data_IF_267841133520
#
_entry.id   IF_267841133520
#
_cell.length_a   1.000
_cell.length_b   1.000
_cell.length_c   1.000
_cell.angle_alpha   90.00
_cell.angle_beta   90.00
_cell.angle_gamma   90.00
#
_symmetry.space_group_name_H-M   'P 1'
#
loop_
_entity.id
_entity.type
_entity.pdbx_description
1 polymer ?
#
# COMPACT_ATOMS: atom_id res chain seq x y z
N UNK A 1 24.19 0.35 -17.37
CA UNK A 1 22.47 0.09 -16.88
C UNK A 1 22.08 -1.27 -17.38
N UNK A 2 22.01 -2.48 -16.73
CA UNK A 2 21.84 -4.01 -17.64
C UNK A 2 20.02 -3.69 -17.30
N UNK A 3 19.26 -4.12 -17.99
CA UNK A 3 17.57 -3.99 -17.89
C UNK A 3 17.65 -5.59 -16.77
N UNK A 4 17.34 -5.48 -16.11
CA UNK A 4 16.66 -6.64 -15.26
C UNK A 4 15.18 -7.05 -15.52
N UNK A 5 15.15 -8.21 -16.62
CA UNK A 5 13.77 -8.29 -16.65
C UNK A 5 12.73 -9.02 -15.39
N UNK A 6 12.21 -8.22 -14.85
CA UNK A 6 11.36 -7.99 -13.38
C UNK A 6 10.13 -7.45 -13.81
N UNK A 7 9.07 -8.17 -13.86
CA UNK A 7 7.85 -7.83 -14.04
C UNK A 7 7.33 -7.91 -12.29
N UNK A 8 6.28 -6.58 -12.11
CA UNK A 8 5.50 -6.63 -10.96
C UNK A 8 4.33 -7.36 -11.11
N UNK A 9 3.26 -7.67 -10.31
CA UNK A 9 1.85 -8.27 -10.52
C UNK A 9 0.75 -7.30 -11.19
N UNK A 10 1.57 -6.29 -11.32
CA UNK A 10 0.37 -5.06 -12.21
C UNK A 10 -0.01 -5.51 -13.73
N UNK A 11 1.14 -5.62 -14.49
CA UNK A 11 0.65 -5.99 -15.75
C UNK A 11 -0.08 -7.68 -16.11
N UNK A 12 0.12 -8.89 -14.99
CA UNK A 12 -1.00 -9.73 -15.14
C UNK A 12 -2.60 -9.52 -14.29
N UNK A 13 -2.34 -8.82 -13.42
CA UNK A 13 -3.64 -7.77 -12.61
C UNK A 13 -4.54 -6.90 -13.60
N UNK A 14 -3.56 -6.08 -14.53
CA UNK A 14 -4.24 -5.29 -15.05
C UNK A 14 -4.70 -6.28 -16.54
N UNK A 15 -4.08 -6.91 -17.05
CA UNK A 15 -5.21 -8.26 -17.65
C UNK A 15 -6.36 -8.81 -17.52
N UNK A 16 -6.05 -9.04 -16.20
CA UNK A 16 -7.79 -10.37 -15.96
C UNK A 16 -8.38 -9.01 -15.41
N UNK A 17 -8.23 -7.53 -14.92
CA UNK A 17 -9.66 -7.05 -14.78
C UNK A 17 -9.54 -6.83 -16.06
N UNK A 18 -9.10 -6.42 -17.65
CA UNK A 18 -9.54 -5.79 -18.62
C UNK A 18 -10.36 -7.53 -18.81
N UNK A 19 -9.94 -8.27 -19.04
CA UNK A 19 -10.96 -9.47 -19.11
C UNK A 19 -12.36 -9.69 -18.23
N UNK A 20 -12.83 -9.13 -17.25
CA UNK A 20 -13.93 -9.07 -16.13
C UNK A 20 -14.57 -7.93 -16.74
N UNK A 21 -13.82 -6.61 -17.02
CA UNK A 21 -14.57 -5.56 -17.37
C UNK A 21 -14.05 -5.08 -19.09
N UNK A 22 -14.58 -6.05 -19.99
CA UNK A 22 -13.99 -5.78 -21.21
C UNK A 22 -14.44 -4.50 -22.23
N UNK A 23 -15.32 -3.92 -21.22
CA UNK A 23 -16.33 -2.63 -22.01
C UNK A 23 -15.45 -1.17 -21.40
N UNK A 24 -14.47 -1.60 -19.90
CA UNK A 24 -14.04 -0.54 -19.67
C UNK A 24 -12.69 -0.30 -19.98
N UNK A 25 -11.97 0.89 -19.83
CA UNK A 25 -10.33 1.38 -20.03
C UNK A 25 -9.84 1.55 -18.50
N UNK A 26 -9.08 0.02 -17.93
CA UNK A 26 -8.75 -0.25 -16.80
C UNK A 26 -7.33 0.32 -16.60
N UNK A 27 -7.32 1.60 -15.75
CA UNK A 27 -6.19 2.19 -15.78
C UNK A 27 -5.30 1.72 -14.14
N UNK A 28 -3.94 1.58 -14.36
CA UNK A 28 -3.33 1.54 -13.23
C UNK A 28 -1.88 2.45 -13.04
N UNK A 29 -2.55 3.33 -11.68
CA UNK A 29 -1.44 4.05 -11.21
C UNK A 29 -0.27 3.15 -10.49
N UNK A 30 0.79 3.25 -10.50
CA UNK A 30 2.07 2.70 -9.63
C UNK A 30 2.66 4.03 -9.19
N UNK A 31 2.90 3.47 -8.28
CA UNK A 31 4.06 4.34 -7.60
C UNK A 31 4.09 3.21 -6.11
N UNK A 32 5.64 2.96 -6.75
CA UNK A 32 6.18 1.82 -5.86
C UNK A 32 7.46 2.05 -5.46
N UNK A 33 8.12 2.25 -4.60
CA UNK A 33 9.63 1.99 -4.23
C UNK A 33 10.32 1.36 -3.11
N UNK A 34 11.36 0.65 -3.82
CA UNK A 34 12.07 -0.78 -3.02
C UNK A 34 12.49 -0.19 -1.67
N UNK A 35 12.69 -0.92 -0.82
CA UNK A 35 13.73 -0.74 0.34
C UNK A 35 12.71 0.86 1.27
N UNK A 36 11.59 1.28 0.93
CA UNK A 36 10.92 1.97 1.91
C UNK A 36 9.92 1.61 2.70
N UNK A 37 9.95 2.87 4.04
CA UNK A 37 9.55 2.10 5.32
C UNK A 37 7.65 3.09 4.92
N UNK A 38 6.55 2.99 5.03
CA UNK A 38 5.49 3.48 5.14
C UNK A 38 5.45 4.98 5.71
N UNK A 39 6.58 5.08 6.49
CA UNK A 39 6.52 7.12 6.44
C UNK A 39 6.85 7.84 5.38
N UNK A 40 7.72 7.20 4.36
CA UNK A 40 7.90 7.95 3.16
C UNK A 40 6.08 8.55 2.49
N UNK A 41 5.21 7.28 2.45
CA UNK A 41 3.81 7.64 2.37
C UNK A 41 2.70 8.26 3.02
N UNK A 42 3.17 9.17 3.76
CA UNK A 42 2.75 10.02 5.12
C UNK A 42 2.04 10.92 4.43
N UNK A 43 0.53 12.11 4.50
CA UNK A 43 0.35 12.85 3.76
C UNK A 43 1.26 14.28 4.41
N UNK A 44 1.66 13.92 5.59
CA UNK A 44 2.43 15.04 6.16
C UNK A 44 3.85 14.75 6.59
N UNK A 45 4.34 14.19 5.37
CA UNK A 45 5.66 13.99 5.75
C UNK A 45 6.59 14.64 5.75
N UNK A 46 7.48 14.28 6.71
CA UNK A 46 9.11 14.68 7.16
C UNK A 46 10.08 14.27 6.94
N UNK A 47 10.90 14.49 6.80
CA UNK A 47 12.39 14.24 6.49
C UNK A 47 12.65 13.00 7.78
N UNK A 48 12.80 13.48 9.40
CA UNK A 48 13.24 13.75 10.24
C UNK A 48 12.75 12.22 10.83
N UNK A 49 11.18 11.83 10.62
CA UNK A 49 10.07 10.89 10.32
C UNK A 49 10.53 9.68 9.40
N UNK A 50 10.73 10.12 8.32
CA UNK A 50 11.00 8.95 7.13
C UNK A 50 12.62 8.43 7.56
N UNK A 51 13.22 9.24 7.79
CA UNK A 51 14.70 8.94 8.23
C UNK A 51 15.15 7.45 9.59
N UNK A 52 13.65 7.78 10.21
CA UNK A 52 13.82 5.77 11.10
C UNK A 52 13.54 4.97 10.18
N UNK A 53 13.32 5.14 9.01
CA UNK A 53 13.04 3.83 8.08
C UNK A 53 14.54 4.10 6.92
N UNK A 54 15.58 4.66 6.93
CA UNK A 54 16.71 5.39 6.47
C UNK A 54 16.44 5.97 4.56
N UNK A 55 14.81 6.54 4.83
CA UNK A 55 13.92 6.76 3.60
C UNK A 55 14.25 8.23 3.38
N UNK A 56 14.40 9.32 4.37
CA UNK A 56 14.58 10.61 4.33
C UNK A 56 14.93 11.35 2.79
N UNK A 57 16.05 10.51 2.58
CA UNK A 57 16.55 11.30 1.20
C UNK A 57 15.36 10.90 -0.13
N UNK A 58 14.51 10.04 0.31
CA UNK A 58 13.48 9.80 -0.88
C UNK A 58 12.23 10.75 -1.37
N UNK A 59 12.56 11.40 -0.35
CA UNK A 59 11.27 12.60 -0.05
C UNK A 59 9.72 11.80 -0.22
N UNK A 60 8.78 12.54 0.07
CA UNK A 60 7.65 12.23 -0.18
C UNK A 60 6.99 11.57 -1.12
N UNK A 61 6.39 10.53 -0.97
CA UNK A 61 6.06 9.02 -2.17
C UNK A 61 4.71 9.46 -2.37
N UNK A 62 4.14 9.74 -1.17
CA UNK A 62 2.32 10.75 -1.39
C UNK A 62 2.29 11.56 -1.95
N UNK A 63 3.14 12.27 -1.95
CA UNK A 63 3.17 13.77 -3.10
C UNK A 63 3.37 12.88 -4.35
N UNK A 64 4.51 12.10 -4.99
CA UNK A 64 4.57 11.81 -6.26
C UNK A 64 3.03 10.87 -6.41
N UNK A 65 2.72 9.93 -5.66
CA UNK A 65 1.36 9.68 -5.47
C UNK A 65 0.24 10.12 -6.04
N UNK A 66 -0.01 11.48 -5.53
CA UNK A 66 -0.71 12.04 -5.85
C UNK A 66 -0.85 13.23 -7.13
N UNK A 67 0.51 13.15 -7.07
CA UNK A 67 0.79 14.14 -8.39
C UNK A 67 0.40 12.73 -9.64
N UNK A 68 0.73 11.84 -9.22
CA UNK A 68 0.40 10.91 -10.54
C UNK A 68 -1.20 10.86 -10.89
N UNK A 69 -2.12 10.96 -9.93
CA UNK A 69 -3.35 11.08 -9.57
C UNK A 69 -3.76 12.29 -10.28
N UNK A 70 -3.43 13.34 -10.21
CA UNK A 70 -3.73 14.73 -10.58
C UNK A 70 -3.47 14.61 -12.22
N UNK A 71 -2.23 13.74 -12.89
CA UNK A 71 -1.75 13.63 -14.21
C UNK A 71 -3.28 12.55 -14.53
N UNK A 72 -3.55 11.58 -14.11
CA UNK A 72 -4.85 10.56 -14.25
C UNK A 72 -5.82 11.51 -14.83
N UNK A 73 -6.33 13.12 -13.37
CA UNK A 73 -7.48 13.34 -13.66
C UNK A 73 -7.30 14.62 -14.81
N UNK A 74 -6.12 14.84 -15.08
CA UNK A 74 -6.08 15.76 -16.32
C UNK A 74 -6.39 15.20 -17.38
N UNK A 75 -5.67 14.00 -17.77
CA UNK A 75 -5.88 12.91 -19.06
C UNK A 75 -7.42 12.23 -19.88
N UNK A 76 -7.57 11.97 -18.46
CA UNK A 76 -8.87 11.42 -18.45
C UNK A 76 -9.68 11.66 -17.27
N UNK A 77 -11.25 10.85 -17.03
CA UNK A 77 -12.17 11.20 -15.67
C UNK A 77 -12.11 9.47 -15.39
N UNK A 78 -10.92 9.70 -14.48
CA UNK A 78 -11.36 7.92 -14.01
C UNK A 78 -11.99 8.07 -12.55
N UNK A 79 -12.60 7.00 -12.67
CA UNK A 79 -13.13 6.49 -11.47
C UNK A 79 -12.07 5.47 -10.51
N UNK A 80 -11.55 5.88 -9.42
CA UNK A 80 -10.74 5.49 -8.27
C UNK A 80 -11.28 4.53 -7.59
N UNK A 81 -11.21 3.01 -8.24
CA UNK A 81 -12.04 1.84 -7.69
C UNK A 81 -11.16 1.09 -6.78
N UNK A 82 -9.84 1.09 -5.86
CA UNK A 82 -9.19 0.61 -5.23
C UNK A 82 -7.83 0.76 -5.00
N UNK A 83 -7.04 0.61 -3.54
CA UNK A 83 -5.43 0.80 -3.42
C UNK A 83 -4.86 -0.62 -3.37
N UNK A 84 -3.89 -0.85 -3.96
CA UNK A 84 -3.19 -2.32 -3.78
C UNK A 84 -1.93 -1.41 -3.05
N UNK A 85 -2.07 -2.19 -2.03
CA UNK A 85 -0.82 -1.93 -0.83
C UNK A 85 0.30 -2.74 -0.44
N UNK A 86 1.83 -3.19 -0.63
CA UNK A 86 2.59 -4.12 -0.50
C UNK A 86 3.46 -3.76 -0.17
N UNK A 87 3.73 -3.49 1.52
CA UNK A 87 4.85 -3.29 1.72
C UNK A 87 4.76 -3.18 3.45
N UNK A 88 5.79 -3.64 4.33
CA UNK A 88 6.32 -4.18 5.41
C UNK A 88 7.46 -4.30 5.80
N UNK A 89 8.57 -4.82 5.17
CA UNK A 89 9.86 -5.42 5.13
C UNK A 89 10.57 -4.27 6.26
N UNK A 90 10.62 -2.80 5.80
CA UNK A 90 11.62 -1.67 6.07
C UNK A 90 11.42 -1.16 7.71
N UNK A 91 9.72 -1.88 8.06
CA UNK A 91 9.07 -1.51 9.46
C UNK A 91 8.85 -2.35 10.12
N UNK A 92 9.98 -3.30 9.59
CA UNK A 92 10.17 -4.37 10.41
C UNK A 92 10.86 -4.56 12.52
N UNK A 93 11.27 -3.02 11.98
CA UNK A 93 11.97 -2.77 13.59
C UNK A 93 10.65 -3.06 14.62
N UNK A 94 11.02 -3.62 15.91
CA UNK A 94 9.88 -3.47 17.26
C UNK A 94 9.31 -1.86 16.64
N UNK A 95 9.66 -0.79 17.32
CA UNK A 95 9.11 0.71 17.13
C UNK A 95 8.63 1.08 16.09
N UNK A 96 8.99 0.92 15.16
CA UNK A 96 7.87 1.30 13.64
C UNK A 96 6.91 0.18 13.29
N UNK A 97 7.54 -0.85 13.58
CA UNK A 97 6.53 -2.38 14.11
C UNK A 97 5.00 -1.57 14.66
N UNK A 98 5.19 -1.27 16.19
CA UNK A 98 3.62 -1.07 16.88
C UNK A 98 3.10 0.35 16.27
N UNK A 99 3.79 0.88 15.34
CA UNK A 99 3.54 2.46 15.04
C UNK A 99 2.53 1.73 13.55
N UNK A 100 2.71 0.72 12.67
CA UNK A 100 2.86 0.25 11.31
C UNK A 100 1.00 0.55 10.95
N UNK A 101 0.21 0.14 12.03
CA UNK A 101 -0.81 -0.05 11.49
C UNK A 101 -1.67 1.46 11.58
N UNK A 102 -1.13 1.97 12.81
CA UNK A 102 -2.01 3.35 12.64
C UNK A 102 -1.88 4.19 11.69
N UNK A 103 -0.11 4.12 11.16
CA UNK A 103 -0.10 4.79 9.72
C UNK A 103 -0.82 4.43 8.94
N UNK A 104 -0.76 2.88 8.70
CA UNK A 104 -1.63 2.43 7.71
C UNK A 104 -2.94 2.53 7.19
N UNK A 105 -3.58 2.91 8.41
CA UNK A 105 -4.74 3.11 8.45
C UNK A 105 -5.50 4.81 8.44
N UNK A 106 -4.38 5.78 9.05
CA UNK A 106 -3.87 7.01 8.36
C UNK A 106 -3.76 7.12 7.32
N UNK A 107 -2.87 6.04 6.09
CA UNK A 107 -2.76 6.27 4.87
C UNK A 107 -4.25 5.99 3.85
N UNK A 108 -4.06 5.17 4.27
CA UNK A 108 -5.90 4.78 3.52
C UNK A 108 -7.09 5.85 4.19
N UNK A 109 -7.00 6.60 5.40
CA UNK A 109 -8.15 7.46 5.82
C UNK A 109 -7.72 8.96 4.38
N UNK A 110 -6.39 9.94 4.56
CA UNK A 110 -5.60 9.90 3.47
C UNK A 110 -6.02 10.12 2.27
N UNK A 111 -5.75 8.89 1.74
CA UNK A 111 -5.39 8.59 0.37
C UNK A 111 -8.03 8.65 0.07
N UNK A 112 -8.46 7.70 0.78
CA UNK A 112 -9.71 8.20 0.65
C UNK A 112 -10.34 9.58 1.07
N UNK A 113 -9.99 9.96 1.22
CA UNK A 113 -10.69 11.71 1.64
C UNK A 113 -10.03 12.01 0.31
N UNK A 114 -8.18 12.50 -0.12
CA UNK A 114 -8.10 13.03 -1.26
C UNK A 114 -8.58 12.69 -2.97
N UNK A 115 -9.08 11.23 -2.24
CA UNK A 115 -10.03 10.35 -3.80
C UNK A 115 -11.31 11.05 -3.59
N UNK A 116 -11.85 11.21 -2.67
CA UNK A 116 -13.49 11.65 -2.71
C UNK A 116 -13.90 10.23 -2.48
N UNK A 117 -13.36 9.22 -1.80
CA UNK A 117 -13.86 7.94 -1.95
C UNK A 117 -14.20 7.18 -0.54
N UNK A 118 -15.40 7.31 -0.27
CA UNK A 118 -15.42 7.05 1.01
C UNK A 118 -15.62 5.74 1.63
N UNK A 119 -15.15 4.57 0.82
CA UNK A 119 -15.13 3.08 1.31
C UNK A 119 -13.81 3.09 0.15
N UNK A 120 -13.08 2.94 0.27
CA UNK A 120 -11.65 2.54 -0.88
C UNK A 120 -11.56 1.30 -1.10
N UNK A 121 -11.97 0.38 -1.43
CA UNK A 121 -11.33 -1.07 -1.45
C UNK A 121 -9.73 -1.24 -1.31
N UNK A 122 -9.36 -1.71 -0.45
CA UNK A 122 -8.07 -1.91 -0.04
C UNK A 122 -6.98 -3.13 -0.22
N UNK A 123 -6.92 -3.31 -1.13
CA UNK A 123 -5.90 -4.96 -0.80
C UNK A 123 -4.51 -5.15 -0.81
N UNK A 124 -4.53 -5.83 0.11
CA UNK A 124 -2.92 -6.20 0.99
C UNK A 124 -2.46 -7.22 0.08
N UNK A 125 -1.81 -7.91 -0.32
CA UNK A 125 -1.60 -9.40 -0.82
C UNK A 125 -0.69 -9.98 0.11
N UNK A 126 -0.60 -10.74 1.34
CA UNK A 126 0.04 -11.64 1.57
C UNK A 126 0.39 -13.11 0.87
N UNK A 127 1.76 -13.53 1.06
CA UNK A 127 2.26 -14.64 1.17
C UNK A 127 2.08 -15.92 1.56
N UNK A 128 0.97 -16.20 2.45
CA UNK A 128 0.75 -17.22 3.27
C UNK A 128 -0.67 -17.76 2.70
N UNK A 129 -0.77 -18.82 2.66
CA UNK A 129 -2.19 -19.24 2.47
C UNK A 129 -3.44 -19.31 3.36
N UNK A 130 -4.60 -19.64 2.71
CA UNK A 130 -5.50 -19.25 3.60
C UNK A 130 -5.33 -20.00 5.19
N UNK A 131 -4.94 -21.43 4.55
CA UNK A 131 -4.82 -21.84 5.77
C UNK A 131 -3.38 -21.69 7.00
N UNK A 132 -2.67 -21.25 6.38
CA UNK A 132 -1.43 -20.23 6.93
C UNK A 132 -1.96 -19.30 8.02
N UNK A 133 -2.70 -18.56 7.24
CA UNK A 133 -3.46 -17.10 7.63
C UNK A 133 -4.36 -17.67 9.15
N UNK A 134 -5.37 -18.53 8.71
CA UNK A 134 -6.41 -19.42 9.87
C UNK A 134 -5.32 -19.82 10.79
N UNK A 135 -4.75 -20.33 10.80
CA UNK A 135 -3.89 -21.08 12.00
C UNK A 135 -3.19 -20.13 12.80
N UNK A 136 -2.30 -18.70 12.03
CA UNK A 136 -1.72 -17.64 12.62
C UNK A 136 -2.65 -17.14 12.95
N UNK A 137 -3.89 -16.58 12.56
CA UNK A 137 -5.20 -16.19 13.55
C UNK A 137 -5.39 -16.71 14.60
N UNK A 138 -5.70 -18.15 14.65
CA UNK A 138 -5.83 -19.06 16.02
C UNK A 138 -4.85 -18.68 16.81
N UNK A 139 -3.26 -18.86 16.47
CA UNK A 139 -2.59 -18.81 17.49
C UNK A 139 -2.49 -17.45 18.53
N UNK A 140 -2.60 -16.28 17.64
CA UNK A 140 -2.98 -15.18 18.62
C UNK A 140 -4.01 -14.82 19.56
N UNK A 141 -5.30 -15.57 19.17
CA UNK A 141 -6.71 -15.67 19.95
C UNK A 141 -6.33 -17.03 21.28
N UNK A 142 -5.26 -17.91 20.98
CA UNK A 142 -5.41 -18.19 22.19
C UNK A 142 -4.04 -17.74 23.23
N UNK A 143 -3.25 -16.67 22.13
CA UNK A 143 -2.30 -16.48 23.31
C UNK A 143 -3.05 -14.78 24.49
N UNK A 144 -3.78 -14.49 23.63
CA UNK A 144 -4.20 -13.29 24.14
C UNK A 144 -5.18 -13.74 25.55
N UNK A 145 -5.83 -15.10 25.23
CA UNK A 145 -6.76 -15.86 26.48
C UNK A 145 -6.33 -16.14 27.50
N UNK A 146 -4.91 -16.85 27.06
CA UNK A 146 -3.49 -17.23 28.21
C UNK A 146 -3.27 -15.83 28.50
N UNK A 147 -3.03 -14.54 28.48
CA UNK A 147 -2.65 -13.45 29.18
C UNK A 147 -3.49 -12.69 30.02
N UNK A 148 -5.21 -13.41 30.03
CA UNK A 148 -6.53 -12.47 30.63
C UNK A 148 -6.41 -13.80 31.94
N UNK A 149 -5.77 -14.63 31.94
CA UNK A 149 -6.05 -16.09 33.07
C UNK A 149 -4.93 -15.56 34.35
#
# INVERSE_FOLDING_TARGET
MVPHNKFGPGVSFAHQLADFWPDDTIGVIKVSRGSTGISAFEKNWSFERAERSKDGWKGSLYKDLMSAVAEAKRISNPEFCGFVWKQARDDGKKALAEEYYDNFTQLVSDLSADLGVSDLPTFIPNYATDEELFARFLSIIGKDQRREA
#
